data_IF_073270493153
#
_entry.id   IF_073270493153
#
_cell.length_a   1.000
_cell.length_b   1.000
_cell.length_c   1.000
_cell.angle_alpha   90.00
_cell.angle_beta   90.00
_cell.angle_gamma   90.00
#
_symmetry.space_group_name_H-M   'P 1'
#
loop_
_entity.id
_entity.type
_entity.pdbx_description
1 polymer ?
#
# COMPACT_ATOMS: atom_id res chain seq x y z
N UNK A 1 11.43 41.07 -19.73
CA UNK A 1 11.70 39.49 -19.63
C UNK A 1 11.06 39.01 -20.47
N UNK A 2 11.95 38.39 -21.40
CA UNK A 2 11.70 37.12 -22.34
C UNK A 2 10.61 36.65 -22.06
N UNK A 3 9.38 36.53 -23.18
CA UNK A 3 7.96 35.60 -22.56
C UNK A 3 8.00 34.46 -22.38
N UNK A 4 9.28 33.57 -22.85
CA UNK A 4 9.22 32.24 -22.65
C UNK A 4 10.03 31.72 -21.36
N UNK A 5 11.01 32.86 -20.80
CA UNK A 5 11.32 32.68 -19.72
C UNK A 5 10.14 32.95 -18.41
N UNK A 6 9.39 33.61 -18.44
CA UNK A 6 8.33 34.17 -17.44
C UNK A 6 7.70 32.55 -17.66
N UNK A 7 6.82 32.02 -18.96
CA UNK A 7 6.13 30.78 -18.71
C UNK A 7 7.18 29.57 -18.05
N UNK A 8 8.81 29.74 -18.37
CA UNK A 8 9.38 28.61 -17.71
C UNK A 8 9.37 28.84 -15.72
N UNK A 9 9.70 30.17 -15.77
CA UNK A 9 9.34 30.26 -14.33
C UNK A 9 7.95 29.82 -13.76
N UNK A 10 7.18 30.04 -14.39
CA UNK A 10 5.31 29.73 -14.20
C UNK A 10 5.03 28.01 -13.99
N UNK A 11 5.69 27.32 -14.83
CA UNK A 11 5.79 26.09 -14.64
C UNK A 11 6.53 25.18 -13.67
N UNK A 12 8.05 26.02 -13.51
CA UNK A 12 8.57 25.86 -12.48
C UNK A 12 7.88 25.66 -10.70
N UNK A 13 7.58 27.31 -10.59
CA UNK A 13 6.67 27.49 -9.72
C UNK A 13 5.32 25.97 -9.53
N UNK A 14 4.53 26.44 -10.42
CA UNK A 14 3.40 25.31 -10.70
C UNK A 14 3.77 23.58 -9.85
N UNK A 15 5.26 23.52 -10.20
CA UNK A 15 5.88 22.12 -10.02
C UNK A 15 5.96 22.17 -8.66
N UNK A 16 6.48 22.84 -8.08
CA UNK A 16 6.99 23.02 -6.71
C UNK A 16 5.66 23.31 -5.73
N UNK A 17 4.75 23.70 -6.36
CA UNK A 17 3.55 23.49 -5.60
C UNK A 17 2.67 22.33 -5.78
N UNK A 18 3.01 21.80 -6.72
CA UNK A 18 2.32 20.31 -7.31
C UNK A 18 2.99 19.40 -6.05
N UNK A 19 4.77 19.12 -6.38
CA UNK A 19 4.95 18.16 -5.30
C UNK A 19 5.09 18.72 -3.85
N UNK A 20 4.85 20.04 -3.09
CA UNK A 20 5.19 20.26 -1.96
C UNK A 20 3.39 20.17 -1.38
N UNK A 21 2.42 20.35 -2.19
CA UNK A 21 1.16 19.75 -1.59
C UNK A 21 0.70 18.38 -1.54
N UNK A 22 1.55 17.79 -2.60
CA UNK A 22 1.62 16.11 -1.93
C UNK A 22 2.21 15.34 -1.03
N UNK A 23 3.64 16.10 -0.51
CA UNK A 23 4.53 15.93 0.69
C UNK A 23 3.29 15.78 1.65
N UNK A 24 2.45 17.37 2.01
CA UNK A 24 1.76 17.45 2.94
C UNK A 24 0.41 16.53 3.77
N UNK A 25 -0.19 16.47 1.96
CA UNK A 25 -1.58 15.53 2.05
C UNK A 25 -0.82 13.60 2.38
N UNK A 26 0.37 13.26 2.40
CA UNK A 26 0.70 12.45 3.09
C UNK A 26 1.62 12.61 3.82
N UNK A 27 1.53 13.21 4.79
CA UNK A 27 2.40 13.99 5.97
C UNK A 27 0.95 13.78 6.85
N UNK A 28 -0.19 13.92 6.36
CA UNK A 28 -1.41 14.62 7.09
C UNK A 28 -2.09 12.70 7.65
N UNK A 29 -2.30 12.10 5.92
CA UNK A 29 -3.31 10.82 6.22
C UNK A 29 -2.77 9.65 6.31
N UNK A 30 -1.27 9.67 6.31
CA UNK A 30 0.08 8.01 6.59
C UNK A 30 1.14 8.84 7.80
N UNK A 31 1.26 7.07 8.55
CA UNK A 31 2.43 7.10 9.70
C UNK A 31 3.18 6.75 9.38
N UNK A 32 4.78 6.43 9.78
CA UNK A 32 5.34 5.47 9.96
C UNK A 32 5.38 4.79 10.42
N UNK A 33 5.28 3.04 9.73
CA UNK A 33 5.28 2.04 10.83
C UNK A 33 6.66 1.39 11.16
N UNK A 34 6.52 1.14 12.18
CA UNK A 34 8.27 0.45 12.76
C UNK A 34 7.71 -1.15 13.04
N UNK A 35 8.68 -1.63 13.39
CA UNK A 35 9.13 -2.95 13.44
C UNK A 35 7.85 -4.31 14.08
N UNK A 36 8.04 -3.10 15.28
CA UNK A 36 6.79 -3.59 16.07
C UNK A 36 5.92 -3.38 16.00
N UNK A 37 5.16 -2.09 15.56
CA UNK A 37 3.62 -2.18 14.81
C UNK A 37 3.50 -3.03 13.78
N UNK A 38 4.33 -3.62 13.34
CA UNK A 38 4.41 -4.08 11.53
C UNK A 38 4.09 -5.51 12.63
N UNK A 39 5.01 -6.09 13.17
CA UNK A 39 4.79 -7.25 13.28
C UNK A 39 3.16 -7.75 14.46
N UNK A 40 2.79 -6.55 15.05
CA UNK A 40 1.65 -6.54 15.60
C UNK A 40 0.62 -6.62 14.95
N UNK A 41 0.59 -5.76 13.46
CA UNK A 41 -0.39 -5.69 12.45
C UNK A 41 -0.95 -7.14 12.18
N UNK A 42 0.45 -7.76 11.77
CA UNK A 42 0.49 -9.06 11.08
C UNK A 42 0.12 -10.10 11.89
N UNK A 43 0.58 -9.97 13.51
CA UNK A 43 -0.29 -10.81 14.15
C UNK A 43 -2.07 -10.74 14.49
N UNK A 44 -2.23 -9.76 14.53
CA UNK A 44 -3.56 -8.72 14.52
C UNK A 44 -4.90 -9.69 13.27
N UNK A 45 -3.72 -9.37 12.30
CA UNK A 45 -4.37 -9.96 10.82
C UNK A 45 -4.49 -11.49 11.04
N UNK A 46 -3.47 -12.29 11.48
CA UNK A 46 -3.71 -13.87 11.21
C UNK A 46 -4.70 -14.27 12.17
N UNK A 47 -5.03 -13.71 13.48
CA UNK A 47 -5.49 -13.78 14.05
C UNK A 47 -7.23 -13.93 13.86
N UNK A 48 -7.47 -12.35 13.05
CA UNK A 48 -8.47 -12.46 12.40
C UNK A 48 -9.10 -12.79 11.54
N UNK A 49 -8.12 -13.24 10.52
CA UNK A 49 -8.65 -14.23 9.44
C UNK A 49 -8.10 -15.28 9.75
N UNK A 50 -7.62 -16.20 11.10
CA UNK A 50 -7.74 -17.23 10.96
C UNK A 50 -8.50 -18.39 10.33
N UNK A 51 -9.74 -18.38 10.51
CA UNK A 51 -11.01 -19.31 10.05
C UNK A 51 -10.48 -19.31 8.13
N UNK A 52 -9.95 -18.15 7.76
CA UNK A 52 -9.99 -17.93 6.46
C UNK A 52 -8.47 -18.75 5.88
N UNK A 53 -7.35 -18.34 6.94
CA UNK A 53 -6.16 -19.07 6.66
C UNK A 53 -6.01 -20.80 6.72
N UNK A 54 -6.28 -20.47 8.14
CA UNK A 54 -6.41 -21.95 8.45
C UNK A 54 -4.97 -22.48 8.58
N UNK A 55 -4.46 -24.01 8.14
CA UNK A 55 -3.07 -24.14 8.29
C UNK A 55 -2.38 -24.05 7.11
N UNK A 56 -2.79 -22.62 5.75
CA UNK A 56 -2.34 -22.88 4.93
C UNK A 56 -1.35 -21.64 4.70
N UNK A 57 0.17 -21.71 4.33
CA UNK A 57 1.17 -20.42 4.55
C UNK A 57 1.19 -19.85 3.62
N UNK A 58 0.49 -18.51 3.95
CA UNK A 58 0.50 -17.28 2.79
C UNK A 58 1.57 -16.45 3.23
N UNK A 59 2.22 -15.82 1.58
CA UNK A 59 3.10 -14.28 1.95
C UNK A 59 2.45 -13.60 2.83
N UNK A 60 2.48 -13.00 3.41
CA UNK A 60 2.26 -11.47 4.59
C UNK A 60 3.35 -10.17 3.33
N UNK A 61 2.37 -9.41 3.04
CA UNK A 61 3.26 -7.88 2.91
C UNK A 61 2.43 -6.92 3.79
N UNK A 62 3.00 -6.44 4.14
CA UNK A 62 2.74 -4.65 4.94
C UNK A 62 3.44 -3.67 4.30
N UNK A 63 2.43 -2.53 4.25
CA UNK A 63 3.28 -1.46 3.66
C UNK A 63 3.95 -0.72 4.90
N UNK A 64 5.02 0.06 4.04
CA UNK A 64 6.18 0.82 5.22
C UNK A 64 5.08 1.70 5.90
N UNK A 65 4.12 2.21 5.33
CA UNK A 65 3.29 3.53 6.08
C UNK A 65 1.64 2.62 6.62
N UNK A 66 1.20 3.52 7.75
CA UNK A 66 0.01 2.84 7.84
C UNK A 66 -0.94 4.15 7.53
N UNK A 67 -2.29 4.40 7.55
CA UNK A 67 -2.68 4.89 7.15
C UNK A 67 -3.75 5.57 8.19
N UNK A 68 -3.60 6.93 8.33
CA UNK A 68 -4.63 7.52 9.12
C UNK A 68 -6.61 7.92 8.60
N UNK A 69 -7.08 7.42 9.02
CA UNK A 69 -8.69 7.63 8.90
C UNK A 69 -9.59 7.91 9.72
N UNK A 70 -10.22 9.48 9.26
CA UNK A 70 -10.82 10.22 10.21
C UNK A 70 -11.99 9.55 10.05
N UNK A 71 -12.64 9.55 11.50
CA UNK A 71 -13.67 8.56 12.08
C UNK A 71 -14.47 9.85 12.54
N UNK A 72 -15.74 9.51 13.03
CA UNK A 72 -16.37 10.18 13.93
C UNK A 72 -16.31 10.44 15.58
N UNK A 73 -15.37 9.62 15.39
CA UNK A 73 -14.74 9.36 17.42
C UNK A 73 -13.55 9.69 17.36
N UNK A 74 -12.57 10.42 16.09
CA UNK A 74 -11.77 10.59 15.77
C UNK A 74 -11.22 10.16 14.94
N UNK A 75 -9.33 10.48 14.91
CA UNK A 75 -8.63 9.85 13.75
C UNK A 75 -8.31 8.65 14.26
N UNK A 76 -8.29 7.31 13.47
CA UNK A 76 -7.76 6.16 13.71
C UNK A 76 -6.77 5.73 12.55
N UNK A 77 -5.70 5.11 13.32
CA UNK A 77 -4.34 4.59 12.73
C UNK A 77 -4.67 3.29 12.49
N UNK A 78 -4.81 2.83 11.00
CA UNK A 78 -4.85 1.74 10.21
C UNK A 78 -3.62 1.35 9.40
N UNK A 79 -3.38 -0.51 9.72
CA UNK A 79 -2.85 -0.74 8.78
C UNK A 79 -3.20 -1.84 7.78
N UNK A 80 -3.06 -2.11 6.39
CA UNK A 80 -3.41 -2.87 5.80
C UNK A 80 -2.05 -3.95 5.40
N UNK A 81 -2.29 -4.91 5.62
CA UNK A 81 -1.99 -6.22 5.84
C UNK A 81 -2.66 -6.98 4.73
N UNK A 82 -1.47 -7.70 3.73
CA UNK A 82 -1.71 -8.38 2.34
C UNK A 82 -1.62 -9.87 2.56
N UNK A 83 -2.34 -10.71 2.55
CA UNK A 83 -1.55 -12.27 2.62
C UNK A 83 -2.29 -12.69 1.04
N UNK A 84 -1.10 -13.54 0.39
CA UNK A 84 -1.32 -13.62 -0.60
C UNK A 84 -1.10 -15.53 -0.65
N UNK A 85 -1.72 -16.29 -1.38
CA UNK A 85 -1.61 -17.63 -1.63
C UNK A 85 -1.85 -18.27 -2.82
N UNK A 86 -1.14 -18.65 -3.82
CA UNK A 86 -1.43 -19.58 -5.02
C UNK A 86 -1.83 -18.03 -5.70
N UNK A 87 -4.04 -18.11 -5.73
CA UNK A 87 -4.66 -17.87 -6.77
C UNK A 87 -5.42 -16.71 -5.71
N UNK A 88 -5.37 -16.68 -4.53
CA UNK A 88 -6.24 -16.50 -3.10
C UNK A 88 -5.07 -14.83 -2.70
N UNK A 89 -6.22 -13.72 -2.58
CA UNK A 89 -5.64 -12.77 -1.69
C UNK A 89 -6.65 -12.28 -0.74
N UNK A 90 -5.69 -12.56 0.60
CA UNK A 90 -6.70 -11.56 1.48
C UNK A 90 -6.17 -10.93 1.95
N UNK A 91 -7.12 -9.46 2.24
CA UNK A 91 -6.67 -8.03 2.46
C UNK A 91 -7.24 -7.87 3.84
N UNK A 92 -6.44 -7.41 4.96
CA UNK A 92 -6.82 -6.85 5.79
C UNK A 92 -6.60 -5.32 6.43
N UNK A 93 -7.25 -4.81 6.91
CA UNK A 93 -7.09 -3.22 7.38
C UNK A 93 -7.48 -3.25 9.02
N UNK A 94 -6.16 -2.85 9.64
CA UNK A 94 -6.02 -3.57 11.49
C UNK A 94 -6.10 -2.28 11.98
N UNK A 95 -6.54 -1.80 13.06
CA UNK A 95 -7.20 -0.94 13.61
C UNK A 95 -5.82 -1.19 14.66
N UNK A 96 -4.47 0.32 14.67
CA UNK A 96 -4.07 -0.04 15.48
C UNK A 96 -3.65 0.18 17.47
N UNK A 97 -4.86 0.44 17.74
CA UNK A 97 -5.07 1.12 18.83
C UNK A 97 -5.83 -0.18 19.51
N UNK A 98 -6.29 -1.21 19.08
CA UNK A 98 -7.37 -2.40 19.12
C UNK A 98 -6.77 -3.54 18.76
N UNK A 99 -6.19 -3.34 17.29
CA UNK A 99 -5.82 -4.85 16.86
C UNK A 99 -6.90 -5.61 16.42
N UNK A 100 -7.98 -4.83 16.07
CA UNK A 100 -9.07 -5.21 15.41
C UNK A 100 -9.03 -5.22 13.80
N UNK A 101 -9.72 -6.27 13.45
CA UNK A 101 -10.03 -5.87 11.97
C UNK A 101 -11.34 -4.93 11.69
N UNK A 102 -11.22 -3.72 10.80
CA UNK A 102 -11.82 -3.17 10.87
C UNK A 102 -12.60 -3.42 9.35
N UNK A 103 -11.68 -3.68 8.38
CA UNK A 103 -12.36 -4.57 7.75
C UNK A 103 -11.39 -5.66 6.95
N UNK A 104 -12.24 -6.64 6.11
CA UNK A 104 -11.74 -7.95 5.39
C UNK A 104 -12.03 -7.93 3.94
N UNK A 105 -11.00 -8.42 2.95
CA UNK A 105 -11.47 -8.96 1.76
C UNK A 105 -10.84 -9.81 1.25
N UNK A 106 -11.82 -10.89 0.66
CA UNK A 106 -10.87 -12.30 -0.51
C UNK A 106 -11.43 -11.90 -1.67
N UNK A 107 -10.18 -11.85 -2.07
CA UNK A 107 -10.45 -12.15 -4.08
C UNK A 107 -9.52 -13.64 -4.65
N UNK A 108 -9.99 -14.18 -4.69
CA UNK A 108 -9.72 -15.42 -5.83
C UNK A 108 -9.96 -14.83 -7.18
N UNK A 109 -8.24 -15.15 -7.96
CA UNK A 109 -8.30 -15.26 -9.07
C UNK A 109 -8.25 -16.12 -10.23
N UNK A 110 -9.29 -16.42 -11.15
CA UNK A 110 -9.31 -17.53 -11.76
C UNK A 110 -8.60 -17.29 -13.33
N UNK A 111 -8.39 -18.10 -14.03
CA UNK A 111 -8.03 -17.48 -15.66
C UNK A 111 -6.28 -17.38 -15.79
N UNK A 112 -6.28 -16.90 -17.05
CA UNK A 112 -4.78 -16.60 -17.73
C UNK A 112 -3.91 -15.98 -16.75
N UNK A 113 -4.31 -15.28 -15.70
CA UNK A 113 -3.62 -14.41 -14.69
C UNK A 113 -2.93 -14.91 -13.79
N UNK A 114 -3.37 -16.34 -13.69
CA UNK A 114 -2.55 -17.61 -13.21
C UNK A 114 -1.06 -17.85 -13.64
N UNK A 115 -1.10 -17.84 -14.74
CA UNK A 115 -0.44 -18.63 -15.62
C UNK A 115 1.13 -17.18 -15.80
N UNK A 116 0.88 -15.82 -15.09
CA UNK A 116 1.35 -14.88 -15.64
C UNK A 116 2.18 -14.70 -13.89
N UNK A 117 1.85 -15.65 -12.49
CA UNK A 117 2.86 -15.91 -11.97
C UNK A 117 3.65 -16.45 -11.96
N UNK A 118 3.38 -17.39 -12.66
CA UNK A 118 4.62 -18.63 -13.18
C UNK A 118 5.73 -18.17 -13.74
N UNK A 119 5.59 -17.11 -14.70
CA UNK A 119 5.97 -16.41 -15.70
C UNK A 119 6.55 -15.64 -15.03
N UNK A 120 7.04 -14.69 -13.49
CA UNK A 120 7.13 -13.67 -12.93
C UNK A 120 8.93 -14.21 -11.70
N UNK A 121 9.71 -14.46 -12.80
CA UNK A 121 11.42 -14.81 -12.59
C UNK A 121 11.71 -14.03 -12.45
N UNK A 122 10.91 -12.97 -14.17
CA UNK A 122 11.78 -12.34 -15.05
C UNK A 122 11.36 -11.09 -15.04
N UNK A 123 12.10 -9.95 -13.60
CA UNK A 123 12.19 -8.72 -13.47
C UNK A 123 11.66 -8.00 -14.77
N UNK A 124 10.30 -7.42 -14.40
CA UNK A 124 10.02 -6.05 -14.82
C UNK A 124 10.63 -4.76 -14.73
N UNK A 125 12.33 -4.53 -14.84
CA UNK A 125 13.07 -3.81 -14.78
C UNK A 125 12.55 -2.79 -15.94
N UNK A 126 12.44 -1.50 -16.43
CA UNK A 126 12.34 -1.03 -17.43
C UNK A 126 13.22 -0.80 -18.31
N UNK A 127 12.71 -2.03 -19.52
CA UNK A 127 13.43 -1.77 -20.76
C UNK A 127 13.47 -0.17 -21.14
N UNK A 128 14.45 0.75 -20.73
CA UNK A 128 14.64 2.35 -20.95
C UNK A 128 14.63 2.21 -22.69
N UNK A 129 13.90 3.17 -23.00
CA UNK A 129 13.78 3.86 -24.48
C UNK A 129 14.67 3.97 -25.22
N UNK A 130 15.87 4.01 -24.68
CA UNK A 130 17.41 3.97 -25.61
C UNK A 130 18.26 3.11 -24.95
N UNK A 131 18.23 1.82 -25.78
CA UNK A 131 19.17 1.40 -26.74
C UNK A 131 19.35 1.31 -28.01
N UNK A 132 20.10 2.33 -28.78
CA UNK A 132 20.79 2.33 -30.06
C UNK A 132 22.01 2.05 -30.13
#
# INVERSE_FOLDING_TARGET
MNRWKAFALIMIALLAIAIGLRFTYLGAHTFPINEEQRSFAVNAAHNGLRAEIGNNNYSVTVQDRGRIISTLNGDKKVVRVVLIRENMTLTALVDMDTGNLVEKSKMESSGWMIDYKDQRSKRWGHQRLFDR
#
